data_IF_602157061167
#
_entry.id   IF_602157061167
#
_cell.length_a   1.000
_cell.length_b   1.000
_cell.length_c   1.000
_cell.angle_alpha   90.00
_cell.angle_beta   90.00
_cell.angle_gamma   90.00
#
_symmetry.space_group_name_H-M   'P 1'
#
loop_
_entity.id
_entity.type
_entity.pdbx_description
1 polymer ?
#
# COMPACT_ATOMS: atom_id res chain seq x y z
N UNK A 1 10.72 -6.12 -4.81
CA UNK A 1 9.55 -5.55 -4.88
C UNK A 1 9.55 -5.34 -6.41
N UNK A 2 8.58 -6.13 -7.08
CA UNK A 2 8.08 -6.09 -8.78
C UNK A 2 6.74 -5.14 -8.64
N UNK A 3 6.45 -5.48 -9.74
CA UNK A 3 5.18 -4.82 -10.12
C UNK A 3 3.74 -4.94 -9.35
N UNK A 4 3.58 -6.20 -9.28
CA UNK A 4 2.41 -6.52 -8.59
C UNK A 4 2.57 -6.20 -7.20
N UNK A 5 3.50 -5.91 -6.54
CA UNK A 5 3.67 -5.23 -5.48
C UNK A 5 3.08 -3.72 -5.28
N UNK A 6 3.62 -3.36 -6.13
CA UNK A 6 3.63 -1.52 -6.80
C UNK A 6 1.70 -1.85 -6.98
N UNK A 7 1.10 -2.90 -7.39
CA UNK A 7 -0.23 -2.43 -8.00
C UNK A 7 -1.07 -2.53 -6.90
N UNK A 8 -0.50 -3.79 -5.52
CA UNK A 8 -1.24 -3.77 -4.67
C UNK A 8 -1.47 -2.78 -3.33
N UNK A 9 -0.20 -2.15 -3.41
CA UNK A 9 -0.43 -0.60 -2.87
C UNK A 9 -1.50 0.24 -3.09
N UNK A 10 -1.23 0.44 -4.23
CA UNK A 10 -1.92 1.49 -5.02
C UNK A 10 -3.64 0.83 -5.03
N UNK A 11 -4.33 -0.41 -5.41
CA UNK A 11 -5.40 -0.85 -4.62
C UNK A 11 -5.61 -1.11 -4.15
N UNK A 12 -4.70 -1.41 -2.18
CA UNK A 12 -5.25 -0.77 -1.05
C UNK A 12 -5.14 0.44 -0.71
N UNK A 13 -4.41 1.43 -1.09
CA UNK A 13 -4.73 2.53 -0.60
C UNK A 13 -5.39 3.59 -1.27
N UNK A 14 -6.06 3.03 -2.36
CA UNK A 14 -7.20 3.69 -2.81
C UNK A 14 -8.70 3.14 -3.01
N UNK A 15 -8.67 1.94 -1.26
CA UNK A 15 -9.66 1.66 -1.35
C UNK A 15 -10.65 2.15 -0.65
N UNK A 16 -11.96 1.90 -1.24
CA UNK A 16 -12.34 3.20 0.03
C UNK A 16 -13.19 3.39 1.09
N UNK A 17 -12.67 1.71 1.15
CA UNK A 17 -12.63 1.61 2.60
C UNK A 17 -11.27 1.44 3.98
N UNK A 18 -10.11 2.14 3.37
CA UNK A 18 -9.10 1.87 3.35
C UNK A 18 -8.76 1.61 5.37
N UNK A 19 -9.79 1.93 5.82
CA UNK A 19 -9.78 1.59 7.25
C UNK A 19 -9.96 0.41 7.97
N UNK A 20 -10.45 -0.41 6.49
CA UNK A 20 -11.46 -1.77 6.76
C UNK A 20 -10.01 -2.77 6.38
N UNK A 21 -9.21 -2.10 5.65
CA UNK A 21 -8.28 -3.35 4.88
C UNK A 21 -7.03 -3.48 5.95
N UNK A 22 -6.85 -3.63 6.99
CA UNK A 22 -6.21 -4.19 8.25
C UNK A 22 -6.59 -5.15 8.97
N UNK A 23 -8.83 -5.11 8.78
CA UNK A 23 -9.13 -6.12 9.97
C UNK A 23 -9.38 -6.83 8.74
N UNK A 24 -9.95 -6.57 7.74
CA UNK A 24 -10.24 -7.37 6.75
C UNK A 24 -9.22 -8.43 5.89
N UNK A 25 -8.14 -8.03 6.13
CA UNK A 25 -6.92 -8.42 5.13
C UNK A 25 -5.59 -8.05 5.56
N UNK A 26 -5.62 -8.83 7.31
CA UNK A 26 -4.22 -8.52 8.12
C UNK A 26 -2.80 -9.00 7.50
N UNK A 27 -2.98 -9.96 7.10
CA UNK A 27 -1.56 -10.10 5.93
C UNK A 27 -1.17 -8.69 4.36
N UNK A 28 -1.71 -8.43 4.06
CA UNK A 28 -2.19 -7.42 3.10
C UNK A 28 -1.52 -6.05 3.80
N UNK A 29 -1.96 -5.79 5.42
CA UNK A 29 -1.70 -4.46 6.23
C UNK A 29 -0.17 -5.03 6.57
N UNK A 30 0.26 -6.12 6.97
CA UNK A 30 1.69 -7.03 7.22
C UNK A 30 2.64 -6.60 5.64
N UNK A 31 2.10 -6.63 5.01
CA UNK A 31 2.76 -6.42 3.79
C UNK A 31 2.98 -5.00 3.69
N UNK A 32 1.43 -4.03 3.15
CA UNK A 32 2.16 -2.69 2.91
C UNK A 32 2.74 -2.26 4.06
N UNK A 33 2.73 -2.48 5.38
CA UNK A 33 3.82 -2.08 6.23
C UNK A 33 5.02 -1.91 6.00
N UNK A 34 5.71 -3.16 5.52
CA UNK A 34 7.29 -3.23 4.97
C UNK A 34 7.12 -2.66 3.90
N UNK A 35 6.38 -2.38 2.83
CA UNK A 35 6.46 -1.73 1.62
C UNK A 35 6.49 -0.42 1.67
N UNK A 36 5.71 0.19 2.63
CA UNK A 36 5.85 1.97 3.15
C UNK A 36 7.23 2.53 3.20
N UNK A 37 8.19 1.56 3.85
CA UNK A 37 9.66 1.73 3.92
C UNK A 37 10.44 1.88 2.73
N UNK A 38 9.85 0.93 2.14
CA UNK A 38 10.71 1.14 0.97
C UNK A 38 10.92 2.58 -0.23
N UNK A 39 12.21 2.95 -0.56
CA UNK A 39 12.40 4.30 -1.38
C UNK A 39 11.47 4.28 -2.07
N UNK A 40 11.40 3.54 -3.24
CA UNK A 40 10.37 4.01 -4.35
C UNK A 40 9.18 3.69 -4.03
N UNK A 41 8.28 3.35 -2.85
CA UNK A 41 7.54 3.46 -2.63
C UNK A 41 6.94 4.84 -1.89
N UNK A 42 7.79 5.27 -0.77
CA UNK A 42 7.48 6.59 -0.54
C UNK A 42 7.79 7.96 -1.55
N UNK A 43 8.53 7.43 -2.78
CA UNK A 43 8.93 8.50 -4.25
C UNK A 43 6.94 8.38 -4.42
N UNK A 44 6.83 7.34 -4.81
CA UNK A 44 5.09 6.95 -5.35
C UNK A 44 4.20 7.73 -4.53
N UNK A 45 4.39 7.25 -3.09
CA UNK A 45 3.59 8.20 -2.42
C UNK A 45 3.65 9.71 -2.33
N UNK A 46 4.41 10.53 -2.32
CA UNK A 46 4.77 11.66 -2.52
C UNK A 46 4.28 12.41 -4.31
N UNK A 47 4.27 11.19 -5.30
CA UNK A 47 3.82 11.81 -6.11
C UNK A 47 2.29 11.40 -6.72
N UNK A 48 1.57 10.55 -6.04
CA UNK A 48 -0.07 10.11 -6.30
C UNK A 48 -0.70 10.04 -5.05
N UNK A 49 -0.02 10.98 -4.03
CA UNK A 49 -1.34 11.04 -2.48
C UNK A 49 -1.95 9.30 -2.17
N UNK A 50 -1.03 8.56 -2.08
CA UNK A 50 -1.41 7.16 -1.47
C UNK A 50 -2.25 6.68 -0.84
N UNK A 51 -1.59 7.91 0.18
CA UNK A 51 -2.37 7.62 1.31
C UNK A 51 -1.77 9.16 2.30
#
# INVERSE_FOLDING_TARGET
>A
LSLADVYLVMLAAWHPEIGKVAAAWPDIERLWARLRDHDLIRKLNAAHAMW
#
